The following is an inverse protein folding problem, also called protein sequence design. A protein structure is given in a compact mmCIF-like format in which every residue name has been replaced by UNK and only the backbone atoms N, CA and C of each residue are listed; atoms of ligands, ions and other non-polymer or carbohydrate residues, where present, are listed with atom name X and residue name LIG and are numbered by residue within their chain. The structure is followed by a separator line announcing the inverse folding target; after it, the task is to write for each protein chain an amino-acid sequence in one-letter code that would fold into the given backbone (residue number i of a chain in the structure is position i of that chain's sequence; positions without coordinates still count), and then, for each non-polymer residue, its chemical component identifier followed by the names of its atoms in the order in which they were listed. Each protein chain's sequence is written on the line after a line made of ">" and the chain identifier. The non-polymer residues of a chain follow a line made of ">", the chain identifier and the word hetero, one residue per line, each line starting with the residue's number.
data_IF_550712189077
#
_entry.id   IF_550712189077
#
_cell.length_a   1.000
_cell.length_b   1.000
_cell.length_c   1.000
_cell.angle_alpha   90.00
_cell.angle_beta   90.00
_cell.angle_gamma   90.00
#
_symmetry.space_group_name_H-M   'P 1'
#
loop_
_entity.id
_entity.type
_entity.pdbx_description
1 polymer ?
#
# COMPACT_ATOMS: atom_id res chain seq x y z
N UNK A 1 -3.77 -10.72 -19.53
CA UNK A 1 -4.36 -9.17 -18.99
C UNK A 1 -4.10 -9.78 -17.63
N UNK A 2 -2.69 -8.78 -16.75
CA UNK A 2 -2.12 -9.14 -15.58
C UNK A 2 -3.17 -8.40 -15.03
N UNK A 3 -4.05 -8.60 -13.91
CA UNK A 3 -4.41 -7.12 -13.35
C UNK A 3 -2.86 -6.99 -12.02
N UNK A 4 -2.58 -5.81 -12.11
CA UNK A 4 -1.74 -5.52 -11.39
C UNK A 4 -1.94 -3.77 -10.38
N UNK A 5 -2.87 -4.35 -9.27
CA UNK A 5 -2.89 -2.82 -8.64
C UNK A 5 -1.63 -2.20 -8.15
N UNK A 6 -1.49 -0.73 -8.64
CA UNK A 6 -0.56 0.07 -8.21
C UNK A 6 -1.10 1.57 -7.94
N UNK A 7 -1.00 2.57 -6.90
CA UNK A 7 -1.19 3.60 -7.04
C UNK A 7 0.18 4.49 -6.36
N UNK A 8 0.53 5.27 -6.51
CA UNK A 8 1.77 6.76 -6.39
C UNK A 8 2.34 6.66 -4.94
N UNK A 9 0.60 6.50 -3.98
CA UNK A 9 0.60 6.79 -2.63
C UNK A 9 1.62 5.92 -2.20
N UNK A 10 2.01 4.56 -2.74
CA UNK A 10 2.59 3.93 -2.05
C UNK A 10 3.84 3.90 -1.90
N UNK A 11 4.67 4.77 -2.77
CA UNK A 11 5.57 5.72 -2.85
C UNK A 11 5.74 6.67 -1.18
N UNK A 12 6.41 6.40 -0.15
CA UNK A 12 6.74 7.24 1.43
C UNK A 12 8.15 7.40 1.50
N UNK A 13 7.90 9.32 1.46
CA UNK A 13 9.09 9.58 2.00
C UNK A 13 9.77 8.88 3.16
N UNK A 14 10.64 8.53 3.24
CA UNK A 14 11.43 7.48 4.53
C UNK A 14 12.74 8.38 4.75
N UNK A 15 12.87 8.24 5.99
CA UNK A 15 14.23 9.11 6.98
C UNK A 15 15.44 8.01 6.01
N UNK A 16 16.76 8.65 5.91
CA UNK A 16 18.41 8.02 5.16
C UNK A 16 18.42 7.64 6.67
N UNK A 17 19.14 5.49 5.70
CA UNK A 17 18.82 4.72 6.51
C UNK A 17 17.80 4.07 6.82
N UNK A 18 16.82 4.00 6.76
CA UNK A 18 15.78 3.27 6.67
C UNK A 18 15.52 1.64 6.24
N UNK A 19 15.33 1.08 6.87
CA UNK A 19 15.45 -0.03 6.72
C UNK A 19 14.08 -0.89 5.69
N UNK A 20 13.43 -0.31 5.69
CA UNK A 20 11.95 -0.51 4.45
C UNK A 20 12.72 -0.29 3.06
N UNK A 21 12.36 -1.50 2.08
CA UNK A 21 13.01 -1.04 1.00
C UNK A 21 11.87 -0.50 -0.19
N UNK A 22 11.42 0.63 0.69
CA UNK A 22 10.63 1.99 -0.43
C UNK A 22 10.75 2.08 -2.01
N UNK A 23 11.96 2.44 -2.02
CA UNK A 23 12.45 2.03 -3.46
C UNK A 23 12.02 1.00 -4.70
N UNK A 24 11.83 0.44 -3.87
CA UNK A 24 10.71 -1.11 -4.73
C UNK A 24 9.11 -0.99 -4.90
N UNK A 25 8.44 0.06 -4.49
CA UNK A 25 7.08 0.56 -4.91
C UNK A 25 6.87 1.26 -5.86
N UNK A 26 8.55 2.20 -5.97
CA UNK A 26 8.96 2.86 -7.68
C UNK A 26 8.90 2.11 -8.45
N UNK A 27 10.51 1.58 -8.32
CA UNK A 27 10.68 0.61 -9.31
C UNK A 27 10.41 -0.48 -9.70
N UNK A 28 9.41 -1.37 -8.99
CA UNK A 28 8.90 -2.64 -9.70
C UNK A 28 7.90 -2.30 -10.55
N UNK A 29 7.11 -1.28 -10.77
CA UNK A 29 5.95 -1.11 -11.71
C UNK A 29 6.99 -0.76 -12.78
N UNK A 30 7.54 0.35 -13.23
CA UNK A 30 8.90 0.75 -13.79
C UNK A 30 9.65 -0.63 -14.67
N UNK A 31 10.13 -1.27 -13.69
CA UNK A 31 10.63 -2.76 -14.50
C UNK A 31 9.87 -3.69 -14.92
N UNK A 32 8.74 -3.86 -14.37
CA UNK A 32 7.43 -4.33 -15.67
C UNK A 32 7.54 -4.31 -16.65
N UNK A 33 7.05 -2.58 -17.00
CA UNK A 33 6.82 -1.93 -18.29
C UNK A 33 8.40 -2.27 -18.73
N UNK A 34 9.34 -1.86 -18.56
CA UNK A 34 10.62 -1.81 -19.43
C UNK A 34 10.71 -3.19 -19.90
N UNK A 35 10.71 -4.20 -18.97
CA UNK A 35 10.91 -5.70 -19.40
C UNK A 35 9.75 -6.01 -20.28
N UNK A 36 8.87 -5.53 -20.68
CA UNK A 36 7.53 -5.69 -21.64
C UNK A 36 6.81 -6.96 -20.98
N UNK A 37 7.09 -7.32 -19.57
CA UNK A 37 5.99 -8.01 -18.70
C UNK A 37 4.66 -7.56 -18.72
N UNK A 38 4.61 -6.08 -18.58
CA UNK A 38 3.18 -5.67 -18.19
C UNK A 38 3.18 -4.65 -19.08
N UNK A 39 1.82 -4.34 -19.68
CA UNK A 39 1.26 -3.11 -20.12
C UNK A 39 0.93 -2.06 -18.95
N UNK A 40 0.72 -1.08 -19.55
CA UNK A 40 -0.21 0.49 -18.60
C UNK A 40 -1.59 -0.19 -18.26
N UNK A 41 -2.22 -1.07 -19.64
CA UNK A 41 -3.85 -1.63 -19.71
C UNK A 41 -3.34 -2.56 -18.26
N UNK A 42 -2.59 -3.46 -18.22
CA UNK A 42 -2.83 -4.05 -16.68
C UNK A 42 -2.64 -3.24 -15.54
N UNK A 43 -2.22 -1.95 -15.05
CA UNK A 43 -2.31 -1.18 -14.09
C UNK A 43 -3.41 -0.88 -13.64
N UNK A 44 -3.97 -0.80 -12.64
CA UNK A 44 -5.00 -0.33 -11.99
C UNK A 44 -4.64 0.43 -10.71
N UNK A 45 -5.34 1.28 -10.43
CA UNK A 45 -5.10 2.20 -8.92
C UNK A 45 -6.40 0.89 -8.20
N UNK A 46 -6.15 0.49 -6.76
CA UNK A 46 -7.43 -0.24 -6.25
C UNK A 46 -8.21 1.16 -5.36
N UNK A 47 -9.34 0.79 -4.93
CA UNK A 47 -10.18 1.70 -4.09
C UNK A 47 -9.58 1.55 -2.61
N UNK A 48 -9.76 2.21 -1.87
CA UNK A 48 -10.28 1.68 -0.08
C UNK A 48 -11.25 1.14 0.19
N UNK A 49 -10.50 0.01 0.93
CA UNK A 49 -10.69 -1.53 1.83
C UNK A 49 -12.38 -0.71 2.59
N UNK A 50 -13.06 -1.88 2.55
CA UNK A 50 -14.52 -1.64 3.28
C UNK A 50 -14.60 -2.17 4.68
N UNK A 51 -14.63 -0.76 5.54
CA UNK A 51 -14.51 -1.19 6.89
C UNK A 51 -14.80 -2.47 7.45
N UNK A 52 -16.18 -2.96 6.83
CA UNK A 52 -16.44 -4.27 7.32
C UNK A 52 -14.86 -5.63 7.04
N UNK A 53 -14.61 -5.79 5.93
CA UNK A 53 -13.97 -6.42 5.96
C UNK A 53 -12.28 -6.45 6.97
N UNK A 54 -12.38 -5.04 7.52
CA UNK A 54 -11.15 -4.91 8.62
C UNK A 54 -11.61 -5.56 9.97
N UNK A 55 -13.10 -5.13 10.09
CA UNK A 55 -13.95 -5.50 11.49
C UNK A 55 -14.03 -6.86 11.50
N UNK A 56 -13.86 -7.95 10.40
CA UNK A 56 -13.78 -9.19 10.28
C UNK A 56 -12.54 -9.65 10.74
N UNK A 57 -11.54 -9.30 11.02
CA UNK A 57 -10.35 -9.24 11.94
C UNK A 57 -9.88 -9.02 12.93
N UNK A 58 -10.24 -7.33 12.84
CA UNK A 58 -9.68 -6.35 14.03
C UNK A 58 -10.91 -5.44 14.75
N UNK A 59 -10.50 -5.64 15.70
CA UNK A 59 -11.20 -5.37 16.62
C UNK A 59 -12.14 -3.68 16.62
N UNK A 60 -13.71 -3.24 17.22
CA UNK A 60 -13.61 -1.99 16.85
C UNK A 60 -13.31 -0.64 17.34
N UNK A 61 -12.97 -0.88 18.47
CA UNK A 61 -11.86 -0.06 19.45
C UNK A 61 -10.42 0.45 18.79
N UNK A 62 -9.67 -0.75 18.57
CA UNK A 62 -8.36 -1.01 17.73
C UNK A 62 -8.38 0.06 16.55
N UNK A 63 -9.51 -0.50 15.54
CA UNK A 63 -9.93 0.07 14.30
C UNK A 63 -10.44 1.91 14.29
N UNK A 64 -11.08 2.08 15.55
CA UNK A 64 -11.49 3.65 15.64
C UNK A 64 -10.37 4.42 16.07
N UNK A 65 -9.20 3.45 16.93
CA UNK A 65 -7.94 4.14 17.43
C UNK A 65 -7.26 4.42 15.98
N UNK A 66 -6.92 3.25 15.25
CA UNK A 66 -6.13 3.72 14.21
C UNK A 66 -6.54 4.98 13.39
N UNK A 67 -8.07 5.03 13.17
CA UNK A 67 -8.26 6.15 12.44
C UNK A 67 -8.24 6.94 12.74
N UNK A 68 -8.35 7.34 14.00
CA UNK A 68 -8.36 8.74 14.53
C UNK A 68 -6.92 9.00 14.80
N UNK A 69 -5.66 8.37 15.01
CA UNK A 69 -4.64 8.51 14.93
C UNK A 69 -4.36 8.37 16.98
N UNK A 70 -4.48 8.06 17.05
CA UNK A 70 -4.94 7.40 19.12
C UNK A 70 -4.74 6.55 19.23
N UNK A 71 -3.66 5.61 18.64
CA UNK A 71 -3.27 4.99 18.84
C UNK A 71 -2.03 5.14 20.02
N UNK A 72 -1.84 4.49 20.85
CA UNK A 72 -0.64 4.22 22.21
C UNK A 72 0.72 3.82 21.76
N UNK A 73 1.74 4.78 21.65
CA UNK A 73 2.77 4.27 20.93
C UNK A 73 3.69 3.22 21.48
N UNK A 74 3.22 2.77 22.47
CA UNK A 74 3.78 1.76 23.26
C UNK A 74 2.84 0.24 22.80
N UNK A 75 1.54 0.76 22.45
CA UNK A 75 0.65 -1.28 21.85
C UNK A 75 1.10 -1.67 20.83
#
# INVERSE_FOLDING_TARGET
>A
MLPIAYHAIYKHPLPEGHRFPMLKYDLLPQQLLYEGIAQLSDFFEPEPCNLQHILAVHTNDYTNSLLQLTIDAKA
#
